data_IF_435311383621
#
_entry.id   IF_435311383621
#
_cell.length_a   1.000
_cell.length_b   1.000
_cell.length_c   1.000
_cell.angle_alpha   90.00
_cell.angle_beta   90.00
_cell.angle_gamma   90.00
#
_symmetry.space_group_name_H-M   'P 1'
#
loop_
_entity.id
_entity.type
_entity.pdbx_description
1 polymer ?
#
# COMPACT_ATOMS: atom_id res chain seq x y z
N UNK A 1 25.78 7.92 15.01
CA UNK A 1 24.69 6.82 14.57
C UNK A 1 23.82 6.33 15.67
N UNK A 2 22.83 5.75 15.26
CA UNK A 2 21.62 5.70 16.44
C UNK A 2 21.67 3.61 16.71
N UNK A 3 22.37 2.96 17.58
CA UNK A 3 22.45 1.79 17.89
C UNK A 3 21.76 1.09 18.42
N UNK A 4 21.38 -0.22 18.29
CA UNK A 4 20.51 -0.83 19.18
C UNK A 4 21.34 -2.34 19.61
N UNK A 5 21.23 -2.06 20.45
CA UNK A 5 22.34 -3.12 21.47
C UNK A 5 21.50 -4.25 22.23
N UNK A 6 21.30 -5.51 21.69
CA UNK A 6 20.57 -6.62 22.15
C UNK A 6 21.26 -7.85 22.16
N UNK A 7 21.27 -8.59 23.46
CA UNK A 7 21.31 -10.06 23.15
C UNK A 7 20.70 -11.11 24.43
N UNK A 8 20.27 -12.29 23.76
CA UNK A 8 19.67 -13.54 24.69
C UNK A 8 20.63 -13.76 25.83
N UNK A 9 19.80 -14.11 27.13
CA UNK A 9 20.26 -13.82 28.27
C UNK A 9 21.58 -15.02 28.31
N UNK A 10 21.83 -16.08 27.28
CA UNK A 10 22.53 -16.55 27.61
C UNK A 10 24.12 -15.97 26.93
N UNK A 11 23.73 -14.73 25.93
CA UNK A 11 24.74 -14.26 25.48
C UNK A 11 24.76 -12.84 25.72
N UNK A 12 24.39 -12.02 27.01
CA UNK A 12 24.85 -10.85 27.93
C UNK A 12 25.96 -10.79 28.00
N UNK A 13 26.51 -11.48 28.70
CA UNK A 13 27.95 -11.37 29.42
C UNK A 13 29.24 -11.02 27.61
N UNK A 14 28.74 -11.72 26.78
CA UNK A 14 29.33 -11.85 25.96
C UNK A 14 29.82 -9.89 25.11
N UNK A 15 27.94 -9.57 25.12
CA UNK A 15 27.52 -8.48 24.65
C UNK A 15 28.31 -7.52 25.83
N UNK A 16 28.11 -7.47 26.88
CA UNK A 16 28.79 -6.81 27.96
C UNK A 16 30.34 -6.62 27.76
N UNK A 17 31.37 -7.69 27.71
CA UNK A 17 32.67 -7.56 27.21
C UNK A 17 32.44 -7.08 26.26
N UNK A 18 32.27 -7.24 25.29
CA UNK A 18 32.56 -6.75 23.68
C UNK A 18 31.96 -4.74 24.35
N UNK A 19 30.98 -4.59 24.42
CA UNK A 19 31.04 -2.96 24.51
C UNK A 19 32.00 -2.82 25.44
N UNK A 20 32.22 -3.44 26.42
CA UNK A 20 33.49 -2.91 27.51
C UNK A 20 34.86 -2.46 26.53
N UNK A 21 34.96 -3.34 25.81
CA UNK A 21 36.34 -3.47 24.39
C UNK A 21 35.81 -1.75 23.94
N UNK A 22 34.56 -2.18 23.22
CA UNK A 22 34.51 -1.11 22.63
C UNK A 22 33.80 -0.09 23.04
N UNK A 23 33.81 0.52 24.15
CA UNK A 23 32.93 1.64 25.00
C UNK A 23 33.30 2.84 24.67
N UNK A 24 34.50 3.31 24.51
CA UNK A 24 34.77 4.40 23.92
C UNK A 24 34.20 4.89 22.38
N UNK A 25 34.15 4.31 21.33
CA UNK A 25 33.59 4.34 20.31
C UNK A 25 32.25 4.27 20.54
N UNK A 26 31.35 3.54 21.29
CA UNK A 26 30.14 3.72 21.39
C UNK A 26 29.94 4.75 22.49
N UNK A 27 30.40 5.27 23.06
CA UNK A 27 30.51 6.79 23.73
C UNK A 27 29.94 7.89 22.70
N UNK A 28 30.62 7.65 21.60
CA UNK A 28 30.11 8.85 20.55
C UNK A 28 28.93 8.72 20.18
N UNK A 29 27.89 7.70 20.37
CA UNK A 29 27.04 7.09 19.61
C UNK A 29 25.56 7.23 20.44
N UNK A 30 24.21 7.45 19.80
CA UNK A 30 23.12 7.14 20.42
C UNK A 30 22.43 5.68 20.86
N UNK A 31 22.91 5.48 22.11
CA UNK A 31 22.73 3.32 22.16
C UNK A 31 21.03 3.29 23.03
N UNK A 32 20.67 2.17 22.30
CA UNK A 32 19.23 1.58 22.62
C UNK A 32 19.47 -0.06 22.99
N UNK A 33 19.22 0.25 24.54
CA UNK A 33 19.09 -1.59 24.91
C UNK A 33 17.83 -1.88 25.34
N UNK A 34 17.50 -3.32 24.88
CA UNK A 34 16.16 -3.94 25.80
C UNK A 34 16.75 -3.81 26.90
N UNK A 35 16.00 -3.83 28.11
CA UNK A 35 15.74 -3.94 29.61
C UNK A 35 16.52 -4.07 29.92
N UNK A 36 16.94 -5.43 30.70
CA UNK A 36 18.16 -6.05 31.30
C UNK A 36 19.76 -5.55 30.59
N UNK A 37 19.37 -5.75 29.43
CA UNK A 37 20.88 -5.31 28.82
C UNK A 37 21.20 -4.11 28.92
N UNK A 38 19.63 -3.10 28.76
CA UNK A 38 20.41 -1.77 29.07
C UNK A 38 20.95 -1.38 30.33
N UNK A 39 20.49 -2.03 31.05
CA UNK A 39 20.80 -2.15 32.78
C UNK A 39 22.36 -1.98 32.93
N UNK A 40 23.14 -3.56 32.48
CA UNK A 40 24.09 -3.54 32.59
C UNK A 40 24.92 -3.04 31.94
N UNK A 41 24.52 -3.06 30.65
CA UNK A 41 25.73 -1.60 29.67
C UNK A 41 25.77 -0.29 30.24
N UNK A 42 24.71 0.15 31.11
CA UNK A 42 24.98 1.42 31.91
C UNK A 42 25.69 1.53 33.09
N UNK A 43 26.34 -0.06 32.96
CA UNK A 43 27.75 -0.08 34.38
C UNK A 43 28.88 0.03 34.09
N UNK A 44 29.00 0.19 32.46
CA UNK A 44 30.12 -0.01 31.65
C UNK A 44 30.98 1.54 31.98
N UNK A 45 32.08 1.62 32.63
CA UNK A 45 32.61 2.63 32.61
C UNK A 45 33.18 2.90 31.04
N UNK A 46 33.27 4.55 30.95
CA UNK A 46 34.05 5.27 29.43
C UNK A 46 34.70 6.54 29.99
N UNK A 47 36.05 6.14 29.87
CA UNK A 47 37.05 7.16 30.15
C UNK A 47 36.78 8.36 29.39
N UNK A 48 36.56 9.33 29.52
CA UNK A 48 36.29 10.88 29.14
C UNK A 48 37.36 11.94 29.26
N UNK A 49 37.73 12.92 28.28
CA UNK A 49 38.79 13.94 28.72
C UNK A 49 38.48 15.05 29.70
N UNK A 50 39.15 15.48 30.09
CA UNK A 50 38.62 16.94 30.93
C UNK A 50 38.45 17.48 29.87
N UNK A 51 37.16 18.55 30.98
CA UNK A 51 36.38 19.28 29.85
C UNK A 51 37.70 20.90 29.47
N UNK A 52 37.54 21.30 28.55
CA UNK A 52 38.38 22.29 28.47
C UNK A 52 38.55 23.76 29.63
N UNK A 53 37.31 24.16 30.42
CA UNK A 53 36.89 24.78 31.45
C UNK A 53 37.29 24.15 32.70
N UNK A 54 37.25 22.87 32.82
CA UNK A 54 37.72 22.32 34.33
C UNK A 54 39.17 22.92 34.72
N UNK A 55 38.86 23.16 36.31
CA UNK A 55 40.04 23.28 37.33
C UNK A 55 41.19 22.39 37.71
N UNK A 56 40.67 21.67 37.45
CA UNK A 56 41.73 19.90 37.00
C UNK A 56 41.68 18.95 35.60
N UNK A 57 42.67 19.00 35.14
CA UNK A 57 42.76 18.27 33.73
C UNK A 57 42.73 16.44 34.12
N UNK A 58 42.20 16.74 35.04
CA UNK A 58 42.00 15.18 35.35
C UNK A 58 41.12 14.24 34.70
N UNK A 59 41.73 13.18 33.84
CA UNK A 59 40.48 11.93 33.25
C UNK A 59 39.50 11.62 34.46
N UNK A 60 37.98 11.64 33.88
CA UNK A 60 37.12 10.69 34.69
C UNK A 60 36.40 9.97 33.84
N UNK A 61 35.59 9.41 34.62
CA UNK A 61 34.64 8.14 34.17
C UNK A 61 33.35 8.51 34.15
N UNK A 62 32.49 8.13 33.39
CA UNK A 62 31.39 8.07 32.87
C UNK A 62 30.33 7.06 32.65
N UNK A 63 29.00 6.27 32.94
CA UNK A 63 28.62 5.45 32.73
C UNK A 63 28.54 5.47 31.20
N UNK A 64 28.31 4.08 30.10
CA UNK A 64 27.80 4.37 29.31
C UNK A 64 26.53 4.54 28.96
N UNK A 65 26.05 5.54 28.51
CA UNK A 65 24.75 6.13 27.93
C UNK A 65 24.36 5.43 26.98
N UNK A 66 23.14 4.78 27.60
CA UNK A 66 22.23 3.23 27.08
C UNK A 66 20.99 3.83 27.35
N UNK A 67 19.84 4.44 26.63
CA UNK A 67 18.74 4.27 26.71
C UNK A 67 17.87 3.18 26.49
N UNK A 68 17.02 2.74 27.73
CA UNK A 68 16.41 1.67 28.38
C UNK A 68 14.98 1.55 27.68
N UNK A 69 15.19 0.35 26.44
CA UNK A 69 13.74 -0.14 26.12
C UNK A 69 12.96 -1.68 27.01
N UNK A 70 11.66 -1.67 26.65
CA UNK A 70 11.18 -2.78 27.55
C UNK A 70 11.75 -4.24 26.96
N UNK A 71 11.67 -4.68 27.79
CA UNK A 71 12.46 -6.12 27.40
C UNK A 71 12.07 -7.23 26.74
N UNK A 72 12.57 -7.80 26.03
CA UNK A 72 12.18 -8.39 24.70
C UNK A 72 10.84 -9.18 24.63
N UNK A 73 10.72 -10.38 25.86
CA UNK A 73 9.26 -10.80 26.35
C UNK A 73 8.03 -9.99 26.42
N UNK A 74 8.56 -8.31 27.07
CA UNK A 74 7.19 -7.14 26.96
C UNK A 74 7.33 -6.80 26.09
N UNK A 75 7.50 -7.03 24.33
CA UNK A 75 7.83 -5.70 23.46
C UNK A 75 8.89 -4.76 22.71
N UNK A 76 9.60 -5.34 23.70
CA UNK A 76 11.17 -4.53 23.61
C UNK A 76 11.43 -4.38 21.78
N UNK A 77 11.42 -5.86 21.39
CA UNK A 77 11.65 -6.07 19.78
C UNK A 77 11.00 -5.71 19.32
N UNK A 78 9.38 -5.39 19.29
CA UNK A 78 8.63 -4.54 18.67
C UNK A 78 8.63 -3.20 18.76
N UNK A 79 9.23 -2.76 19.75
CA UNK A 79 10.13 -0.95 20.24
C UNK A 79 10.92 -0.72 19.28
N UNK A 80 12.06 -2.07 18.84
CA UNK A 80 13.36 -2.05 18.22
C UNK A 80 12.95 -2.02 16.71
N UNK A 81 12.00 -2.55 16.28
CA UNK A 81 11.50 -3.18 14.91
C UNK A 81 10.75 -1.77 14.51
N UNK A 82 9.95 -1.11 14.65
CA UNK A 82 8.67 0.13 14.89
C UNK A 82 10.30 1.54 15.00
N UNK A 83 11.64 1.57 15.07
CA UNK A 83 12.64 2.16 15.30
C UNK A 83 12.99 2.28 14.14
N UNK A 84 13.40 0.69 13.62
CA UNK A 84 13.93 0.73 12.14
C UNK A 84 13.04 0.95 11.33
N UNK A 85 11.30 0.70 11.39
CA UNK A 85 10.56 0.94 10.01
C UNK A 85 10.42 2.48 10.17
N UNK A 86 11.37 3.44 11.52
CA UNK A 86 10.80 5.40 11.25
C UNK A 86 12.28 5.86 10.66
N UNK A 87 13.14 4.55 10.41
CA UNK A 87 14.62 5.02 10.05
C UNK A 87 15.36 5.95 11.89
N UNK A 88 14.72 5.57 12.40
CA UNK A 88 16.15 5.81 13.95
C UNK A 88 16.80 5.01 14.54
N UNK A 89 17.04 3.77 13.67
CA UNK A 89 17.87 2.82 14.05
C UNK A 89 18.93 2.87 12.94
N UNK A 90 20.35 2.68 13.38
CA UNK A 90 20.98 2.75 12.03
C UNK A 90 21.73 1.64 12.12
N UNK A 91 21.96 0.58 13.11
CA UNK A 91 22.81 -0.42 13.15
C UNK A 91 22.18 -1.29 14.39
N UNK A 92 22.07 -2.64 14.12
CA UNK A 92 21.82 -3.23 15.43
C UNK A 92 22.32 -4.38 15.48
N UNK A 93 23.13 -4.55 16.44
CA UNK A 93 23.64 -5.53 17.38
C UNK A 93 22.89 -6.61 18.40
N UNK A 94 22.77 -7.77 17.64
CA UNK A 94 21.73 -8.70 18.87
C UNK A 94 22.39 -9.72 18.66
N UNK A 95 23.21 -9.86 19.79
CA UNK A 95 23.91 -11.53 20.03
C UNK A 95 22.85 -12.45 20.41
N UNK A 96 22.84 -13.21 19.13
CA UNK A 96 21.26 -14.36 19.05
C UNK A 96 22.18 -15.59 20.04
N UNK A 97 21.69 -16.43 20.58
CA UNK A 97 21.81 -17.30 21.13
C UNK A 97 20.46 -18.48 20.33
N UNK A 98 20.70 -19.24 19.26
CA UNK A 98 20.04 -19.88 18.32
C UNK A 98 20.21 -21.54 18.80
N UNK A 99 20.84 -21.85 19.41
CA UNK A 99 20.78 -23.34 20.29
C UNK A 99 19.37 -23.34 21.44
N UNK A 100 18.61 -22.91 21.54
CA UNK A 100 17.75 -22.78 22.84
C UNK A 100 16.56 -22.18 22.10
N UNK A 101 15.59 -22.64 22.24
CA UNK A 101 14.34 -22.34 21.42
C UNK A 101 14.07 -21.54 22.43
N UNK A 102 13.94 -19.98 22.05
CA UNK A 102 13.25 -18.91 23.09
C UNK A 102 11.82 -18.86 23.02
N UNK A 103 11.08 -18.64 23.79
CA UNK A 103 9.07 -18.21 23.57
C UNK A 103 9.50 -17.04 22.83
N UNK A 104 9.76 -16.42 22.24
CA UNK A 104 9.84 -15.03 21.50
C UNK A 104 10.43 -15.02 20.00
N UNK A 105 11.54 -16.66 19.46
CA UNK A 105 11.53 -16.70 18.88
C UNK A 105 11.23 -16.13 17.42
N UNK A 106 9.89 -16.04 17.27
CA UNK A 106 9.22 -15.96 16.21
C UNK A 106 9.92 -14.04 15.64
N UNK A 107 9.65 -13.08 17.67
CA UNK A 107 9.77 -11.53 17.23
C UNK A 107 11.29 -11.91 16.64
N UNK A 108 11.82 -12.27 17.08
CA UNK A 108 13.40 -12.26 16.46
C UNK A 108 13.58 -12.28 15.30
N UNK A 109 13.19 -13.51 14.39
CA UNK A 109 13.04 -13.32 13.13
C UNK A 109 12.43 -12.40 12.38
N UNK A 110 11.46 -11.91 13.26
CA UNK A 110 10.90 -10.33 12.57
C UNK A 110 11.69 -9.25 12.41
N UNK A 111 12.21 -9.12 13.41
CA UNK A 111 13.07 -8.24 13.62
C UNK A 111 14.65 -8.18 12.95
N UNK A 112 14.82 -9.45 12.75
CA UNK A 112 16.00 -9.56 11.54
C UNK A 112 15.22 -9.15 10.30
N UNK A 113 14.35 -9.89 10.00
CA UNK A 113 13.71 -9.52 8.67
C UNK A 113 13.20 -8.01 8.36
N UNK A 114 13.00 -6.99 9.28
CA UNK A 114 12.88 -5.65 8.79
C UNK A 114 14.38 -5.10 9.16
N UNK A 115 15.26 -5.44 9.72
CA UNK A 115 16.69 -5.18 9.69
C UNK A 115 17.06 -5.11 8.67
N UNK A 116 16.93 -6.30 7.68
CA UNK A 116 17.15 -6.78 6.18
C UNK A 116 16.50 -5.87 5.27
N UNK A 117 14.76 -5.10 5.32
CA UNK A 117 14.53 -5.08 4.69
C UNK A 117 14.71 -3.62 4.29
N UNK A 118 14.95 -2.88 5.72
CA UNK A 118 14.96 -1.28 5.55
C UNK A 118 16.96 -0.84 5.55
N UNK A 119 17.52 -2.31 5.05
CA UNK A 119 18.85 -1.50 4.82
C UNK A 119 19.77 -1.31 6.22
N UNK A 120 19.36 -1.88 7.13
CA UNK A 120 19.72 -1.60 8.50
C UNK A 120 21.14 -2.49 8.53
N UNK A 121 22.28 -1.58 8.85
CA UNK A 121 23.46 -2.83 9.19
C UNK A 121 23.19 -3.40 10.47
N UNK A 122 23.15 -4.95 10.31
CA UNK A 122 22.98 -5.92 11.57
C UNK A 122 23.72 -6.71 11.65
N UNK A 123 24.54 -7.07 12.97
CA UNK A 123 25.35 -8.47 13.62
C UNK A 123 24.13 -9.39 14.79
N UNK A 124 24.27 -10.57 14.57
CA UNK A 124 23.69 -11.78 14.78
C UNK A 124 24.85 -12.37 15.66
N UNK A 125 26.33 -11.86 16.19
CA UNK A 125 27.88 -12.50 16.42
C UNK A 125 28.53 -11.44 16.42
N UNK A 126 29.58 -11.78 17.38
CA UNK A 126 30.46 -10.84 17.80
C UNK A 126 31.35 -9.94 17.06
N UNK A 127 31.62 -11.77 15.51
CA UNK A 127 32.37 -11.22 14.52
C UNK A 127 31.91 -10.52 13.47
N UNK A 128 30.94 -10.92 13.27
CA UNK A 128 29.99 -9.49 12.85
C UNK A 128 30.03 -8.70 13.16
N UNK A 129 29.66 -7.99 14.68
CA UNK A 129 29.92 -6.87 15.17
C UNK A 129 31.23 -6.33 15.37
N UNK A 130 32.30 -7.07 15.13
CA UNK A 130 33.49 -6.78 14.66
C UNK A 130 33.79 -5.50 13.46
N UNK A 131 33.59 -6.65 12.80
CA UNK A 131 33.88 -6.37 11.31
C UNK A 131 32.71 -4.94 10.71
N UNK A 132 31.49 -4.88 11.25
CA UNK A 132 30.63 -3.34 11.56
C UNK A 132 31.36 -2.66 12.19
N UNK A 133 32.09 -2.75 13.12
CA UNK A 133 32.92 -1.98 13.67
C UNK A 133 33.71 -1.31 13.43
N UNK A 134 34.82 -2.28 12.77
CA UNK A 134 35.53 -1.92 12.32
C UNK A 134 36.23 -1.27 10.95
N UNK A 135 34.58 -1.15 10.43
CA UNK A 135 34.64 -0.37 8.51
C UNK A 135 34.52 0.65 8.66
N UNK A 136 35.29 1.21 7.68
CA UNK A 136 35.61 2.71 7.60
C UNK A 136 34.16 3.50 7.11
N UNK A 137 32.96 2.81 6.99
CA UNK A 137 31.60 3.54 6.90
C UNK A 137 31.01 3.71 8.21
N UNK A 138 31.58 2.83 9.46
CA UNK A 138 30.42 2.99 10.81
C UNK A 138 31.25 4.12 11.16
N UNK A 139 30.22 5.01 11.35
CA UNK A 139 29.72 6.57 12.43
C UNK A 139 30.51 7.33 10.62
N UNK A 140 30.65 7.36 9.70
CA UNK A 140 30.68 8.09 8.76
C UNK A 140 29.21 8.85 8.45
N UNK A 141 29.27 9.93 8.48
CA UNK A 141 28.02 11.07 8.56
C UNK A 141 27.68 11.16 6.98
N UNK A 142 28.79 11.06 6.46
CA UNK A 142 28.42 11.35 4.29
C UNK A 142 27.74 10.04 3.91
N UNK A 143 28.14 8.53 4.62
CA UNK A 143 28.00 7.48 4.33
C UNK A 143 25.94 7.47 4.63
N UNK A 144 24.80 7.33 3.48
CA UNK A 144 23.47 6.96 3.49
C UNK A 144 23.43 5.43 3.10
N UNK A 145 22.93 4.44 3.89
CA UNK A 145 22.41 3.48 3.75
C UNK A 145 21.29 3.86 2.28
N UNK A 146 21.59 2.56 1.18
CA UNK A 146 20.73 2.79 0.06
C UNK A 146 19.27 2.32 0.88
N UNK A 147 17.36 2.76 0.31
CA UNK A 147 16.60 2.40 0.86
C UNK A 147 16.37 1.45 -0.18
N UNK A 148 15.87 0.24 -0.16
CA UNK A 148 15.50 -0.62 -1.64
C UNK A 148 14.18 0.62 -2.44
N UNK A 149 14.22 0.57 -3.77
CA UNK A 149 12.66 1.68 -4.14
C UNK A 149 11.42 0.50 -3.45
N UNK A 150 11.65 -0.53 -3.33
CA UNK A 150 10.32 -2.04 -3.42
C UNK A 150 9.41 -1.02 -2.04
N UNK A 151 10.22 -0.39 -1.26
CA UNK A 151 9.69 0.34 0.38
C UNK A 151 9.02 1.01 -0.50
N UNK A 152 9.19 2.18 -1.06
CA UNK A 152 8.60 3.69 -1.58
C UNK A 152 7.50 2.76 -2.40
N UNK A 153 7.67 2.04 -3.30
CA UNK A 153 6.28 2.06 -4.03
C UNK A 153 5.50 0.81 -3.09
N UNK A 154 6.16 0.29 -2.18
CA UNK A 154 4.60 -0.27 -1.09
C UNK A 154 3.99 0.66 -0.17
N UNK A 155 4.78 1.01 -0.21
CA UNK A 155 4.18 3.06 1.01
C UNK A 155 3.15 3.48 -0.09
N UNK A 156 3.53 3.88 -1.55
CA UNK A 156 2.54 4.56 -1.92
C UNK A 156 1.35 3.72 -2.89
N UNK A 157 1.33 2.58 -2.62
CA UNK A 157 0.53 1.60 -2.88
C UNK A 157 -1.16 2.24 -2.59
N UNK A 158 -1.27 2.20 -1.53
CA UNK A 158 -2.12 3.03 -1.54
C UNK A 158 -3.00 4.60 -1.99
N UNK A 159 -2.08 5.24 -2.10
CA UNK A 159 -1.97 6.70 -2.51
C UNK A 159 -2.43 6.05 -3.98
N UNK A 160 -1.59 5.20 -4.88
CA UNK A 160 -1.88 5.30 -5.74
C UNK A 160 -3.85 4.03 -6.16
N UNK A 161 -4.00 3.80 -5.16
CA UNK A 161 -5.35 2.93 -4.91
C UNK A 161 -6.43 4.02 -4.67
N UNK A 162 -5.86 4.88 -4.15
CA UNK A 162 -7.18 6.10 -3.51
C UNK A 162 -7.25 6.67 -4.94
N UNK A 163 -6.40 7.63 -5.76
CA UNK A 163 -6.12 8.14 -6.84
C UNK A 163 -7.40 7.16 -7.88
N UNK A 164 -7.07 6.08 -7.82
CA UNK A 164 -7.62 5.26 -9.15
C UNK A 164 -9.68 5.08 -8.66
N UNK A 165 -9.80 4.87 -7.35
CA UNK A 165 -10.95 5.04 -7.08
C UNK A 165 -11.63 6.41 -7.36
N UNK A 166 -10.96 7.28 -7.34
CA UNK A 166 -11.31 8.75 -7.33
C UNK A 166 -11.59 8.35 -8.46
N UNK A 167 -10.48 8.58 -9.84
CA UNK A 167 -10.75 8.73 -10.76
C UNK A 167 -12.25 7.95 -11.38
N UNK A 168 -12.07 6.60 -10.81
CA UNK A 168 -13.63 5.65 -11.24
C UNK A 168 -14.38 6.08 -10.74
N UNK A 169 -14.39 6.69 -9.48
CA UNK A 169 -16.25 7.21 -8.88
C UNK A 169 -16.10 8.91 -10.21
N UNK A 170 -15.71 9.84 -10.44
CA UNK A 170 -15.33 10.69 -11.24
C UNK A 170 -16.06 10.32 -12.43
N UNK A 171 -15.34 9.12 -13.45
CA UNK A 171 -15.98 8.66 -15.09
C UNK A 171 -17.21 8.16 -14.67
N UNK A 172 -17.77 7.40 -13.13
CA UNK A 172 -19.13 7.30 -13.08
C UNK A 172 -19.60 8.29 -12.94
N UNK A 173 -19.40 9.59 -12.29
CA UNK A 173 -20.07 10.68 -12.21
C UNK A 173 -20.60 11.08 -13.53
N UNK A 174 -19.70 11.16 -14.56
CA UNK A 174 -19.76 11.76 -15.77
C UNK A 174 -20.59 10.74 -16.71
N UNK A 175 -20.59 9.89 -16.21
CA UNK A 175 -21.18 8.93 -17.26
C UNK A 175 -23.06 9.26 -17.03
N UNK A 176 -23.49 8.93 -15.49
CA UNK A 176 -24.51 9.14 -15.10
C UNK A 176 -24.87 10.97 -15.42
N UNK A 177 -24.03 11.87 -15.55
CA UNK A 177 -24.94 12.99 -15.71
C UNK A 177 -24.84 13.17 -17.39
N UNK A 178 -23.71 12.47 -18.19
CA UNK A 178 -24.60 12.26 -19.87
C UNK A 178 -25.57 11.45 -19.97
N UNK A 179 -25.66 10.47 -19.25
CA UNK A 179 -27.31 9.34 -19.37
C UNK A 179 -28.49 10.52 -18.82
N UNK A 180 -28.27 11.52 -18.02
CA UNK A 180 -29.39 11.92 -17.32
C UNK A 180 -29.54 13.27 -18.86
N UNK A 181 -29.00 13.61 -20.07
CA UNK A 181 -29.25 14.69 -20.94
C UNK A 181 -29.53 13.72 -21.90
N UNK A 182 -29.47 12.46 -22.10
CA UNK A 182 -30.66 11.61 -22.99
C UNK A 182 -31.76 12.09 -23.14
N UNK A 183 -32.46 12.34 -24.30
CA UNK A 183 -33.71 12.55 -24.40
C UNK A 183 -34.80 11.09 -23.97
N UNK A 184 -35.76 11.18 -23.84
CA UNK A 184 -36.42 10.29 -23.23
C UNK A 184 -36.55 8.85 -24.33
N UNK A 185 -36.80 9.63 -25.66
CA UNK A 185 -37.19 8.81 -27.06
C UNK A 185 -36.12 8.32 -27.36
N UNK A 186 -34.71 8.90 -27.25
CA UNK A 186 -33.15 8.12 -27.69
C UNK A 186 -33.04 7.19 -26.33
N UNK A 187 -33.73 7.33 -24.88
CA UNK A 187 -33.21 5.84 -24.44
C UNK A 187 -34.53 5.05 -24.84
N UNK A 188 -35.83 5.30 -25.17
CA UNK A 188 -36.75 4.15 -25.45
C UNK A 188 -36.18 3.55 -26.48
N UNK A 189 -35.61 4.55 -27.66
CA UNK A 189 -35.28 3.88 -28.75
C UNK A 189 -33.83 2.80 -28.56
N UNK A 190 -33.19 3.06 -27.79
CA UNK A 190 -31.98 2.39 -27.24
C UNK A 190 -32.42 0.98 -26.36
N UNK A 191 -33.43 1.04 -25.87
CA UNK A 191 -33.85 -0.09 -24.79
C UNK A 191 -34.30 -1.32 -26.08
N UNK A 192 -34.93 -1.02 -27.33
CA UNK A 192 -35.39 -1.22 -28.29
C UNK A 192 -33.97 -3.21 -29.25
N UNK A 193 -35.05 -3.89 -29.29
CA UNK A 193 -33.85 -4.95 -29.47
C UNK A 193 -33.39 -4.86 -30.86
N UNK A 194 -32.09 -5.38 -31.06
CA UNK A 194 -31.52 -5.05 -32.49
C UNK A 194 -32.43 -5.32 -33.27
N UNK A 195 -32.78 -6.56 -33.40
CA UNK A 195 -33.73 -7.39 -34.73
C UNK A 195 -34.52 -6.25 -34.89
N UNK A 196 -35.29 -5.40 -34.20
CA UNK A 196 -36.24 -4.94 -33.79
C UNK A 196 -36.17 -3.27 -35.24
N UNK A 197 -34.88 -2.85 -33.74
CA UNK A 197 -34.43 -1.73 -34.37
C UNK A 197 -33.69 -1.54 -36.23
N UNK A 198 -32.87 -2.60 -37.02
CA UNK A 198 -32.27 -2.87 -37.87
C UNK A 198 -33.77 -3.43 -38.81
N UNK A 199 -34.93 -3.80 -38.24
CA UNK A 199 -35.92 -4.10 -39.36
C UNK A 199 -36.85 -2.44 -39.61
N UNK A 200 -37.16 -1.47 -38.41
CA UNK A 200 -37.43 -0.09 -38.79
C UNK A 200 -36.52 0.67 -39.38
N UNK A 201 -35.04 -0.01 -39.54
CA UNK A 201 -33.93 1.08 -39.90
C UNK A 201 -34.12 0.93 -41.52
N UNK A 202 -34.05 -0.29 -42.11
CA UNK A 202 -34.08 -1.12 -43.58
C UNK A 202 -35.87 -0.73 -44.11
N UNK A 203 -36.68 -0.55 -43.76
CA UNK A 203 -37.93 -0.49 -43.69
C UNK A 203 -37.86 1.30 -44.05
N UNK A 204 -37.37 1.95 -43.27
CA UNK A 204 -37.48 3.49 -43.69
C UNK A 204 -37.03 3.75 -44.49
N UNK A 205 -35.17 2.97 -45.03
CA UNK A 205 -34.22 3.38 -45.94
C UNK A 205 -35.09 2.50 -47.13
N UNK A 206 -36.52 2.00 -47.38
CA UNK A 206 -36.99 1.64 -48.40
C UNK A 206 -38.40 2.62 -48.43
N UNK A 207 -38.36 3.52 -48.24
CA UNK A 207 -39.47 4.33 -48.00
C UNK A 207 -40.94 3.85 -47.69
N UNK A 208 -41.15 2.23 -46.78
CA UNK A 208 -42.20 1.62 -46.42
C UNK A 208 -42.49 2.29 -45.15
N UNK A 209 -43.52 2.68 -44.46
CA UNK A 209 -44.42 2.94 -43.45
C UNK A 209 -44.65 1.60 -42.37
N UNK A 210 -44.56 0.71 -42.62
CA UNK A 210 -44.57 -0.34 -41.88
C UNK A 210 -44.08 -1.55 -41.90
N UNK A 211 -43.67 -2.58 -41.38
CA UNK A 211 -42.33 -3.75 -40.97
C UNK A 211 -43.34 -5.00 -40.42
N UNK A 212 -43.13 -5.66 -41.03
CA UNK A 212 -43.66 -7.13 -40.24
C UNK A 212 -42.46 -7.85 -39.49
N UNK A 213 -42.97 -8.45 -38.27
CA UNK A 213 -42.05 -8.71 -38.12
C UNK A 213 -42.56 -10.57 -37.45
N UNK A 214 -42.20 -11.43 -38.29
CA UNK A 214 -42.93 -13.14 -38.18
C UNK A 214 -42.54 -13.89 -36.85
N UNK A 215 -43.65 -14.21 -36.46
CA UNK A 215 -43.85 -15.04 -35.01
C UNK A 215 -43.49 -16.62 -35.12
N UNK A 216 -42.45 -16.99 -34.48
CA UNK A 216 -41.83 -18.08 -34.11
C UNK A 216 -42.67 -19.18 -33.10
N UNK A 217 -43.44 -18.76 -32.87
CA UNK A 217 -44.52 -19.80 -31.96
C UNK A 217 -45.32 -18.72 -31.16
N UNK A 218 -45.78 -19.26 -30.16
CA UNK A 218 -47.11 -18.81 -29.53
C UNK A 218 -47.21 -17.14 -28.61
N UNK A 219 -45.42 -17.48 -28.31
CA UNK A 219 -44.64 -16.23 -27.28
C UNK A 219 -43.91 -15.34 -27.93
N UNK A 220 -43.31 -15.43 -29.36
CA UNK A 220 -42.13 -15.54 -30.23
C UNK A 220 -42.49 -14.04 -31.38
N UNK A 221 -43.34 -12.91 -30.44
CA UNK A 221 -43.35 -11.04 -31.31
C UNK A 221 -42.19 -10.59 -30.73
N UNK A 222 -42.76 -9.52 -30.57
CA UNK A 222 -41.53 -8.12 -29.63
C UNK A 222 -41.95 -8.56 -28.34
N UNK A 223 -41.21 -8.43 -27.47
CA UNK A 223 -41.03 -8.85 -26.23
C UNK A 223 -41.96 -7.53 -25.60
N UNK A 224 -42.26 -7.50 -24.15
CA UNK A 224 -43.32 -6.39 -23.98
C UNK A 224 -41.97 -5.09 -23.70
N UNK A 225 -40.82 -5.09 -23.68
CA UNK A 225 -39.75 -3.60 -23.52
C UNK A 225 -40.15 -3.37 -25.01
N UNK A 226 -39.87 -3.93 -25.71
CA UNK A 226 -40.04 -3.29 -27.15
C UNK A 226 -41.30 -2.62 -27.91
N UNK A 227 -42.32 -3.53 -26.86
CA UNK A 227 -44.07 -3.30 -27.32
C UNK A 227 -43.97 -1.61 -26.22
N UNK A 228 -43.17 -1.38 -25.11
CA UNK A 228 -43.58 0.01 -24.59
C UNK A 228 -42.95 0.50 -25.10
N UNK A 229 -41.79 0.58 -25.27
CA UNK A 229 -40.82 1.25 -26.21
C UNK A 229 -41.11 1.92 -27.25
N UNK A 230 -41.68 1.12 -28.25
CA UNK A 230 -42.34 0.93 -29.48
C UNK A 230 -43.93 2.01 -29.47
N UNK A 231 -44.41 1.66 -28.64
CA UNK A 231 -45.96 2.34 -28.27
C UNK A 231 -45.25 4.43 -27.48
N UNK A 232 -44.26 4.28 -26.72
CA UNK A 232 -43.74 5.59 -26.55
C UNK A 232 -42.83 6.34 -27.56
N UNK A 233 -42.23 5.50 -28.61
CA UNK A 233 -41.94 6.24 -29.69
C UNK A 233 -42.87 7.00 -30.79
N UNK A 234 -44.19 6.81 -30.62
CA UNK A 234 -45.26 6.49 -31.50
C UNK A 234 -45.99 5.86 -32.76
N UNK A 235 -44.89 4.55 -32.27
CA UNK A 235 -45.38 3.40 -33.11
C UNK A 235 -46.77 2.75 -33.10
N UNK A 236 -47.46 2.42 -33.96
CA UNK A 236 -48.53 1.72 -33.52
C UNK A 236 -48.46 0.19 -33.71
N UNK A 237 -48.91 -0.79 -32.78
CA UNK A 237 -48.29 -2.29 -33.26
C UNK A 237 -49.76 -2.89 -33.33
N UNK A 238 -49.71 -3.44 -34.28
CA UNK A 238 -50.95 -4.82 -34.46
C UNK A 238 -50.09 -6.34 -34.64
N UNK A 239 -51.04 -7.33 -33.91
CA UNK A 239 -50.65 -8.55 -34.21
C UNK A 239 -51.82 -9.57 -34.76
N UNK A 240 -51.19 -10.27 -35.21
CA UNK A 240 -52.27 -11.51 -35.81
C UNK A 240 -51.33 -12.83 -35.45
N UNK A 241 -51.90 -14.16 -35.78
CA UNK A 241 -51.42 -15.30 -35.58
C UNK A 241 -50.02 -15.72 -36.14
N UNK A 242 -49.98 -14.66 -37.59
CA UNK A 242 -48.77 -14.92 -38.46
C UNK A 242 -47.31 -14.33 -37.75
N UNK A 243 -47.58 -12.65 -37.30
CA UNK A 243 -46.57 -11.71 -37.42
C UNK A 243 -47.32 -10.72 -36.77
N UNK A 244 -46.11 -9.79 -35.85
CA UNK A 244 -46.73 -8.30 -35.19
C UNK A 244 -46.28 -7.50 -36.42
N UNK A 245 -46.89 -6.86 -36.78
CA UNK A 245 -46.60 -5.55 -37.59
C UNK A 245 -46.84 -4.55 -36.45
N UNK A 246 -45.80 -3.52 -37.23
CA UNK A 246 -45.09 -1.82 -36.69
C UNK A 246 -45.17 -0.87 -37.46
N UNK A 247 -45.87 -0.09 -37.23
CA UNK A 247 -46.57 1.08 -38.53
C UNK A 247 -46.44 2.16 -37.72
N UNK A 248 -45.65 3.44 -38.73
CA UNK A 248 -45.71 4.67 -38.13
C UNK A 248 -46.28 5.74 -38.93
N UNK A 249 -46.28 6.88 -38.75
CA UNK A 249 -46.59 8.24 -39.40
C UNK A 249 -45.40 8.49 -40.14
N UNK A 250 -45.35 8.60 -42.05
CA UNK A 250 -44.24 9.11 -42.60
C UNK A 250 -44.75 10.67 -42.52
N UNK A 251 -44.21 11.43 -41.60
CA UNK A 251 -44.28 12.69 -42.30
C UNK A 251 -43.21 13.17 -42.82
N UNK A 252 -44.02 13.30 -44.18
CA UNK A 252 -43.13 13.99 -45.45
C UNK A 252 -42.29 14.80 -44.98
N UNK A 253 -41.10 14.28 -45.69
CA UNK A 253 -39.88 15.69 -45.61
C UNK A 253 -39.87 17.09 -45.87
N UNK A 254 -40.72 17.30 -44.29
CA UNK A 254 -40.52 19.12 -44.32
C UNK A 254 -39.42 19.52 -44.01
N UNK A 255 -38.23 19.44 -44.50
CA UNK A 255 -37.24 20.39 -44.72
C UNK A 255 -37.47 22.12 -43.82
N UNK A 256 -37.07 22.09 -42.50
CA UNK A 256 -37.18 23.41 -42.48
C UNK A 256 -35.73 23.45 -41.68
N UNK A 257 -34.66 24.35 -42.03
CA UNK A 257 -33.54 24.88 -41.54
C UNK A 257 -34.21 25.65 -40.87
N UNK A 258 -33.64 26.16 -39.54
CA UNK A 258 -32.97 27.21 -39.66
C UNK A 258 -33.96 28.27 -38.48
N UNK A 259 -34.14 28.17 -36.87
CA UNK A 259 -33.21 29.44 -36.61
C UNK A 259 -32.59 29.34 -34.69
#
# INVERSE_FOLDING_TARGET
MRIALVAHDARKQELVEWCTHNAQTLSKHTLFGTGTTARLLGNIPVMNEPKPDAATMDWYTMPLQVTPLLSGPLGGDQQIGAMIAEGKIDCLIFFCDNLITQGHQQDVGALVRLASLYNVAFATNRTTADMIMTSPLFGNKDYKPIIPGAIEKYKNRFEEREEKDTKVEEIAQEQVTQDENIPLSQKMWNELSTTVKEKIKCAKEQNLNEVKIKRNGPDLGLSENDKSALLYLGYTISTNWAYCKISWINDGNDGNDGK
#
